data_IF_716579616052
#
_entry.id   IF_716579616052
#
_cell.length_a   1.000
_cell.length_b   1.000
_cell.length_c   1.000
_cell.angle_alpha   90.00
_cell.angle_beta   90.00
_cell.angle_gamma   90.00
#
_symmetry.space_group_name_H-M   'P 1'
#
loop_
_entity.id
_entity.type
_entity.pdbx_description
1 polymer ?
#
# COMPACT_ATOMS: atom_id res chain seq x y z
N UNK A 1 -3.81 2.83 -40.13
CA UNK A 1 -3.34 0.74 -39.51
C UNK A 1 -2.06 1.38 -39.35
N UNK A 2 -0.80 1.37 -39.76
CA UNK A 2 0.43 1.13 -39.63
C UNK A 2 0.24 1.69 -37.79
N UNK A 3 -0.35 2.62 -37.41
CA UNK A 3 -0.43 3.43 -35.85
C UNK A 3 -1.10 2.33 -34.78
N UNK A 4 -1.91 1.56 -35.11
CA UNK A 4 -2.70 0.83 -34.50
C UNK A 4 -1.99 -0.74 -34.29
N UNK A 5 -1.16 -0.87 -35.48
CA UNK A 5 -0.18 -2.06 -35.54
C UNK A 5 0.90 -1.88 -34.67
N UNK A 6 1.58 -0.44 -34.48
CA UNK A 6 2.60 -0.50 -33.59
C UNK A 6 2.10 -0.20 -32.18
N UNK A 7 1.39 0.53 -31.94
CA UNK A 7 0.94 0.43 -30.76
C UNK A 7 0.65 -1.22 -30.22
N UNK A 8 0.08 -1.90 -30.89
CA UNK A 8 -0.07 -3.40 -30.40
C UNK A 8 1.33 -3.94 -30.68
N UNK A 9 2.25 -3.62 -31.33
CA UNK A 9 3.96 -4.41 -31.25
C UNK A 9 4.22 -3.92 -30.12
N UNK A 10 4.06 -2.31 -29.24
CA UNK A 10 5.00 -1.72 -28.44
C UNK A 10 4.20 -2.41 -27.11
N UNK A 11 3.21 -2.95 -27.00
CA UNK A 11 1.90 -3.91 -25.77
C UNK A 11 2.51 -4.65 -26.13
N UNK A 12 2.59 -5.48 -27.29
CA UNK A 12 3.04 -7.04 -27.46
C UNK A 12 4.96 -7.19 -26.34
N UNK A 13 5.91 -6.04 -27.08
CA UNK A 13 7.21 -6.13 -26.89
C UNK A 13 7.50 -5.98 -25.30
N UNK A 14 6.29 -5.21 -24.38
CA UNK A 14 6.14 -5.00 -22.81
C UNK A 14 5.74 -5.58 -22.29
N UNK A 15 5.71 -7.10 -22.67
CA UNK A 15 5.35 -8.59 -22.06
C UNK A 15 6.78 -8.64 -20.82
N UNK A 16 6.52 -7.69 -19.85
CA UNK A 16 7.24 -7.36 -18.51
C UNK A 16 7.18 -9.14 -17.80
N UNK A 17 7.90 -10.08 -18.10
CA UNK A 17 7.67 -11.34 -16.80
C UNK A 17 8.10 -10.99 -15.65
N UNK A 18 6.79 -10.64 -14.66
CA UNK A 18 7.80 -10.81 -13.04
C UNK A 18 8.04 -11.80 -12.96
N UNK A 19 9.30 -11.59 -11.90
CA UNK A 19 10.12 -12.36 -10.69
C UNK A 19 9.09 -13.28 -9.98
N UNK A 20 9.69 -14.45 -9.71
CA UNK A 20 8.76 -14.98 -8.99
C UNK A 20 8.60 -14.64 -7.34
N UNK A 21 9.72 -13.68 -7.02
CA UNK A 21 9.62 -12.26 -5.82
C UNK A 21 8.84 -11.69 -5.96
N UNK A 22 8.58 -11.03 -7.03
CA UNK A 22 7.14 -10.24 -7.16
C UNK A 22 6.03 -10.50 -7.48
N UNK A 23 5.83 -12.07 -7.66
CA UNK A 23 4.46 -12.70 -7.76
C UNK A 23 3.96 -12.60 -6.23
N UNK A 24 5.14 -13.03 -5.57
CA UNK A 24 5.42 -13.54 -3.87
C UNK A 24 5.03 -12.09 -3.22
N UNK A 25 5.69 -11.15 -3.53
CA UNK A 25 5.20 -9.45 -2.77
C UNK A 25 3.87 -8.90 -3.50
N UNK A 26 3.42 -9.63 -4.27
CA UNK A 26 2.02 -8.92 -4.52
C UNK A 26 0.96 -10.15 -4.31
N UNK A 27 1.50 -11.11 -3.85
CA UNK A 27 0.03 -12.52 -2.79
C UNK A 27 0.09 -11.63 -1.64
N UNK A 28 1.62 -11.46 -1.06
CA UNK A 28 1.36 -11.08 0.39
C UNK A 28 0.52 -9.59 0.54
N UNK A 29 0.90 -8.81 -0.49
CA UNK A 29 0.19 -7.68 -0.76
C UNK A 29 -1.25 -8.08 -0.50
N UNK A 30 -1.72 -8.71 -1.07
CA UNK A 30 -3.25 -9.13 -1.79
C UNK A 30 -3.95 -9.52 -0.17
N UNK A 31 -3.17 -10.06 1.08
CA UNK A 31 -3.69 -10.51 1.77
C UNK A 31 -3.42 -9.13 3.28
N UNK A 32 -2.89 -8.09 2.74
CA UNK A 32 -2.71 -6.89 3.94
C UNK A 32 -3.65 -5.71 3.44
N UNK A 33 -3.78 -5.02 4.90
CA UNK A 33 -4.53 -4.11 4.71
C UNK A 33 -4.61 -2.79 3.49
N UNK A 34 -3.56 -3.08 3.22
CA UNK A 34 -3.03 -1.87 2.08
C UNK A 34 -3.56 -2.55 0.93
N UNK A 35 -3.73 -3.66 0.81
CA UNK A 35 -4.03 -3.82 -0.83
C UNK A 35 -4.86 -2.69 -1.48
N UNK A 36 -6.20 -2.29 -1.15
CA UNK A 36 -7.31 -1.69 -2.10
C UNK A 36 -6.49 -0.14 -2.29
N UNK A 37 -5.20 -0.26 -1.55
CA UNK A 37 -4.58 1.51 -1.89
C UNK A 37 -3.86 1.01 -2.96
N UNK A 38 -2.99 0.24 -2.82
CA UNK A 38 -1.67 -0.46 -3.54
C UNK A 38 -2.00 -1.34 -4.76
N UNK A 39 -3.13 -1.65 -5.08
CA UNK A 39 -3.50 -2.22 -5.96
C UNK A 39 -3.34 -2.44 -7.44
N UNK A 40 -3.79 -0.77 -7.67
CA UNK A 40 -3.63 -0.20 -8.83
C UNK A 40 -1.82 0.08 -9.34
N UNK A 41 -0.93 -0.31 -8.56
CA UNK A 41 0.50 0.00 -8.61
C UNK A 41 1.31 -1.49 -8.10
N UNK A 42 0.10 -3.12 -8.87
CA UNK A 42 0.88 -3.80 -9.00
C UNK A 42 1.94 -4.63 -10.13
N UNK A 43 2.08 -3.77 -10.96
CA UNK A 43 2.67 -3.57 -11.78
C UNK A 43 3.99 -3.13 -11.63
N UNK A 44 4.19 -1.98 -10.85
CA UNK A 44 5.39 -1.26 -10.36
C UNK A 44 6.38 -1.82 -8.72
N UNK A 45 4.80 -3.05 -8.27
CA UNK A 45 5.40 -3.76 -7.55
C UNK A 45 6.13 -4.64 -7.85
N UNK A 46 5.82 -5.45 -9.01
CA UNK A 46 6.68 -6.35 -9.24
C UNK A 46 7.69 -6.16 -10.37
N UNK A 47 7.83 -5.39 -10.71
CA UNK A 47 8.92 -4.81 -11.41
C UNK A 47 10.12 -4.03 -10.42
N UNK A 48 9.98 -3.43 -9.29
CA UNK A 48 10.53 -2.90 -8.83
C UNK A 48 11.12 -3.55 -7.37
N UNK A 49 10.54 -5.38 -7.31
CA UNK A 49 10.51 -6.61 -6.33
C UNK A 49 11.61 -7.23 -7.23
N UNK A 50 11.53 -7.07 -8.71
CA UNK A 50 12.40 -7.79 -9.76
C UNK A 50 13.69 -7.83 -9.89
N UNK A 51 13.77 -6.08 -9.15
CA UNK A 51 14.74 -5.24 -9.63
C UNK A 51 16.04 -5.23 -8.60
N UNK A 52 15.11 -5.47 -7.02
CA UNK A 52 15.22 -5.69 -6.11
C UNK A 52 16.30 -7.07 -5.57
N UNK A 53 16.09 -7.55 -6.44
CA UNK A 53 16.92 -8.95 -6.39
C UNK A 53 18.21 -8.73 -6.52
N UNK A 54 18.37 -7.91 -7.94
CA UNK A 54 19.48 -7.32 -8.34
C UNK A 54 21.00 -6.48 -7.11
N UNK A 55 20.11 -6.15 -6.14
CA UNK A 55 20.61 -5.36 -5.63
C UNK A 55 21.71 -5.61 -4.72
N UNK A 56 22.92 -5.31 -4.60
CA UNK A 56 24.07 -5.69 -3.30
C UNK A 56 24.03 -4.88 -2.15
N UNK A 57 23.44 -5.87 -1.46
CA UNK A 57 23.28 -4.91 -0.18
C UNK A 57 24.23 -5.50 0.89
N UNK A 58 24.85 -4.24 1.66
CA UNK A 58 25.91 -4.68 2.56
C UNK A 58 25.38 -4.60 3.78
N UNK A 59 24.51 -3.99 4.51
CA UNK A 59 23.83 -4.16 5.03
C UNK A 59 22.24 -4.09 5.14
N UNK A 60 21.88 -4.97 5.27
CA UNK A 60 20.19 -5.27 5.17
C UNK A 60 19.54 -4.99 6.57
N UNK A 61 19.69 -4.64 7.10
CA UNK A 61 19.01 -4.36 8.63
C UNK A 61 18.90 -2.75 8.47
N UNK A 62 19.60 -1.43 7.88
CA UNK A 62 19.68 -0.45 7.34
C UNK A 62 18.81 -0.34 6.52
N UNK A 63 19.13 -0.81 5.16
CA UNK A 63 18.46 -1.18 4.23
C UNK A 63 16.84 -1.80 4.60
N UNK A 64 16.49 -2.29 5.14
CA UNK A 64 15.20 -2.80 5.19
C UNK A 64 14.55 -1.86 5.56
N UNK A 65 15.01 -0.78 6.98
CA UNK A 65 14.42 0.20 7.81
C UNK A 65 14.09 1.07 6.92
N UNK A 66 15.57 1.67 5.98
CA UNK A 66 15.38 2.50 5.05
C UNK A 66 13.86 2.76 4.01
N UNK A 67 14.03 1.37 3.42
CA UNK A 67 12.67 1.34 2.29
C UNK A 67 12.05 1.47 3.26
N UNK A 68 11.49 0.49 4.17
CA UNK A 68 9.92 0.23 5.20
C UNK A 68 9.53 1.99 5.44
N UNK A 69 10.71 2.93 5.67
CA UNK A 69 10.60 4.47 6.11
C UNK A 69 9.89 5.30 4.77
N UNK A 70 10.39 5.18 3.73
CA UNK A 70 10.35 5.39 2.61
C UNK A 70 9.13 5.28 1.85
N UNK A 71 8.47 3.96 2.28
CA UNK A 71 7.35 3.45 1.66
C UNK A 71 6.14 4.10 2.82
N UNK A 72 6.26 4.26 4.01
CA UNK A 72 5.45 4.79 5.28
C UNK A 72 5.44 6.15 4.78
N UNK A 73 6.65 7.23 4.41
CA UNK A 73 6.58 8.50 4.15
C UNK A 73 6.05 8.69 3.02
N UNK A 74 5.97 7.76 1.41
CA UNK A 74 5.10 8.12 0.57
C UNK A 74 3.82 7.89 0.47
N UNK A 75 3.84 6.90 1.83
CA UNK A 75 2.30 6.87 1.59
C UNK A 75 1.54 7.79 2.34
N UNK A 76 2.10 8.57 3.70
CA UNK A 76 1.52 9.52 4.22
C UNK A 76 1.28 10.77 3.27
N UNK A 77 1.72 10.71 2.12
CA UNK A 77 1.92 12.14 1.74
C UNK A 77 1.32 11.45 0.21
N UNK A 78 0.51 10.91 0.38
CA UNK A 78 -0.01 10.40 -1.00
C UNK A 78 0.67 10.03 -2.52
N UNK A 79 1.71 9.84 -1.96
CA UNK A 79 2.76 9.40 -3.35
C UNK A 79 2.95 7.68 -3.47
N UNK A 80 1.67 7.39 -4.05
CA UNK A 80 1.17 6.22 -3.90
C UNK A 80 2.08 4.85 -5.12
N UNK A 81 2.29 5.38 -6.23
CA UNK A 81 3.12 4.82 -6.91
C UNK A 81 4.47 4.63 -5.90
N UNK A 82 5.23 5.70 -6.01
CA UNK A 82 6.60 5.32 -4.96
C UNK A 82 6.58 4.14 -3.52
N UNK A 83 5.60 4.77 -2.90
CA UNK A 83 4.86 3.87 -1.88
C UNK A 83 5.02 2.24 -2.36
N UNK A 84 4.51 1.98 -3.23
CA UNK A 84 4.10 0.80 -4.09
C UNK A 84 5.47 0.32 -4.53
N UNK A 85 6.43 1.19 -5.27
CA UNK A 85 7.86 0.83 -5.49
C UNK A 85 8.73 0.45 -4.60
N UNK A 86 8.84 0.90 -3.23
CA UNK A 86 9.33 1.38 -2.10
C UNK A 86 8.68 -0.17 -1.22
N UNK A 87 7.25 -0.54 -1.47
CA UNK A 87 7.04 -1.76 -0.58
C UNK A 87 7.64 -3.12 -1.68
N UNK A 88 7.10 -3.16 -3.04
CA UNK A 88 7.90 -3.92 -4.07
C UNK A 88 9.79 -4.29 -3.42
N UNK A 89 10.10 -3.41 -3.72
CA UNK A 89 11.35 -3.33 -3.25
C UNK A 89 11.80 -4.18 -1.82
N UNK A 90 10.84 -3.68 -0.48
CA UNK A 90 11.22 -4.08 0.48
C UNK A 90 10.48 -5.68 0.75
N UNK A 91 9.89 -6.22 0.37
CA UNK A 91 9.42 -7.66 0.58
C UNK A 91 10.45 -8.38 -0.56
N UNK A 92 10.92 -7.76 -1.72
CA UNK A 92 11.74 -8.84 -2.56
C UNK A 92 13.57 -8.75 -1.39
N UNK A 93 13.82 -7.86 -0.64
CA UNK A 93 15.06 -7.69 0.16
C UNK A 93 14.64 -8.97 1.08
N UNK A 94 13.59 -8.89 1.94
CA UNK A 94 13.06 -9.62 2.77
C UNK A 94 13.69 -10.77 2.40
N UNK A 95 13.00 -11.72 1.70
CA UNK A 95 13.45 -12.49 1.03
C UNK A 95 14.76 -13.07 0.58
N UNK A 96 15.72 -11.72 -0.21
CA UNK A 96 16.83 -12.31 -0.49
C UNK A 96 17.85 -12.06 0.91
N UNK A 97 17.11 -11.39 1.75
CA UNK A 97 17.79 -11.41 3.18
C UNK A 97 18.34 -12.80 3.74
N UNK A 98 16.92 -13.61 3.40
CA UNK A 98 17.02 -14.98 3.63
C UNK A 98 17.92 -16.33 2.70
N UNK A 99 18.58 -15.92 1.93
CA UNK A 99 19.04 -16.29 0.85
C UNK A 99 18.17 -16.68 -0.14
N UNK A 100 17.10 -16.57 -0.42
CA UNK A 100 15.94 -16.70 -1.24
C UNK A 100 16.46 -16.38 -2.76
N UNK A 101 16.47 -17.41 -3.76
CA UNK A 101 16.59 -17.24 -5.18
C UNK A 101 16.01 -17.83 -5.90
N UNK A 102 15.42 -17.22 -7.56
CA UNK A 102 14.27 -17.33 -8.34
C UNK A 102 14.31 -19.09 -8.19
N UNK A 103 15.34 -19.92 -8.09
CA UNK A 103 14.77 -21.30 -8.55
C UNK A 103 13.92 -21.54 -7.38
N UNK A 104 13.96 -21.63 -6.55
CA UNK A 104 12.71 -21.35 -4.92
C UNK A 104 11.73 -20.84 -4.80
N UNK A 105 11.46 -20.03 -5.72
CA UNK A 105 10.14 -19.05 -6.46
C UNK A 105 9.13 -20.06 -6.40
N UNK A 106 8.92 -20.86 -7.50
CA UNK A 106 8.03 -21.94 -7.88
C UNK A 106 7.41 -22.48 -6.80
N UNK A 107 8.30 -23.39 -5.55
CA UNK A 107 7.92 -23.81 -4.90
C UNK A 107 7.36 -22.88 -3.52
N UNK A 108 8.13 -21.66 -3.34
CA UNK A 108 7.35 -20.63 -1.86
C UNK A 108 6.20 -20.01 -2.34
N UNK A 109 6.09 -19.48 -3.50
CA UNK A 109 4.87 -19.75 -4.17
C UNK A 109 3.74 -20.22 -3.96
N UNK A 110 3.74 -21.63 -4.52
CA UNK A 110 3.11 -22.38 -4.30
C UNK A 110 2.71 -22.79 -2.74
N UNK A 111 3.42 -22.85 -1.47
CA UNK A 111 3.20 -22.79 -1.02
C UNK A 111 2.29 -21.75 -0.17
N UNK A 112 2.68 -20.42 -0.28
CA UNK A 112 1.99 -19.78 0.07
C UNK A 112 0.55 -19.47 -0.42
N UNK A 113 0.19 -20.09 -1.95
CA UNK A 113 -1.03 -19.86 -2.70
C UNK A 113 -1.97 -20.94 -1.76
N UNK A 114 -1.45 -22.04 -0.48
CA UNK A 114 -2.21 -22.88 -0.05
C UNK A 114 -2.49 -22.47 1.30
N UNK A 115 -1.77 -21.77 2.20
CA UNK A 115 -1.45 -21.03 3.14
C UNK A 115 -2.51 -20.44 3.82
N UNK A 116 -3.09 -21.42 5.02
CA UNK A 116 -4.43 -20.50 5.56
C UNK A 116 -3.70 -19.61 6.85
N UNK A 117 -4.67 -18.32 5.50
CA UNK A 117 -4.18 -16.87 5.71
C UNK A 117 -4.88 -16.58 6.69
N UNK A 118 -5.90 -17.27 7.34
CA UNK A 118 -6.79 -16.39 8.80
C UNK A 118 -5.66 -16.92 9.70
N UNK A 119 -4.79 -17.90 9.57
CA UNK A 119 -4.26 -18.74 11.28
C UNK A 119 -2.57 -17.66 11.30
N UNK A 120 -2.69 -16.62 10.05
CA UNK A 120 -1.24 -15.98 10.45
C UNK A 120 -1.29 -14.82 11.46
N UNK A 121 0.14 -14.73 12.19
CA UNK A 121 0.23 -13.83 13.29
C UNK A 121 0.67 -12.76 13.29
N UNK A 122 -0.30 -11.44 13.14
CA UNK A 122 -0.23 -10.22 12.95
C UNK A 122 1.30 -10.02 14.63
N UNK A 123 1.94 -9.51 14.52
CA UNK A 123 2.51 -8.82 15.14
C UNK A 123 2.79 -7.15 15.86
N UNK A 124 2.34 -6.58 17.15
CA UNK A 124 2.00 -5.35 17.02
C UNK A 124 3.31 -4.53 17.64
N UNK A 125 4.28 -5.30 17.64
CA UNK A 125 6.42 -4.39 17.35
C UNK A 125 6.38 -3.61 16.35
N UNK A 126 7.56 -2.54 16.98
CA UNK A 126 8.12 -1.82 16.23
C UNK A 126 8.50 -2.27 14.88
N UNK A 127 8.79 -1.57 13.94
CA UNK A 127 9.51 -1.90 12.44
C UNK A 127 11.21 -2.21 12.87
N UNK A 128 11.63 -1.67 13.46
CA UNK A 128 12.70 -2.01 13.74
C UNK A 128 13.46 -3.62 14.54
N UNK A 129 12.32 -3.90 15.97
CA UNK A 129 12.45 -4.69 16.15
C UNK A 129 11.69 -6.47 15.53
N UNK A 130 10.49 -5.82 14.74
CA UNK A 130 10.41 -6.83 13.53
C UNK A 130 11.12 -7.34 12.28
N UNK A 131 11.92 -6.14 11.94
CA UNK A 131 13.05 -6.50 10.77
C UNK A 131 14.43 -7.05 11.62
N UNK A 132 14.71 -6.93 13.20
CA UNK A 132 15.39 -7.46 13.82
C UNK A 132 14.98 -8.85 14.21
N UNK A 133 14.04 -9.39 14.38
CA UNK A 133 13.62 -10.58 14.60
C UNK A 133 13.20 -11.53 12.96
N UNK A 134 12.89 -10.35 12.06
CA UNK A 134 13.41 -11.19 10.64
C UNK A 134 14.56 -11.91 10.31
N UNK A 135 16.24 -10.77 11.04
CA UNK A 135 17.06 -10.95 10.57
C UNK A 135 17.55 -12.23 11.19
N UNK A 136 17.61 -12.22 12.69
CA UNK A 136 18.05 -13.20 13.30
C UNK A 136 17.26 -14.50 13.73
N UNK A 137 15.90 -14.72 13.00
CA UNK A 137 15.53 -15.73 12.72
C UNK A 137 15.87 -16.96 11.49
N UNK A 138 16.00 -18.36 12.02
CA UNK A 138 16.60 -19.24 11.33
C UNK A 138 15.12 -20.24 10.97
N UNK A 139 14.77 -20.18 9.91
CA UNK A 139 13.98 -21.31 9.47
C UNK A 139 13.95 -22.63 9.62
N UNK A 140 13.27 -23.79 10.00
CA UNK A 140 13.39 -24.80 10.07
C UNK A 140 13.57 -25.75 8.62
N UNK A 141 12.18 -24.97 8.09
CA UNK A 141 11.97 -25.76 6.45
C UNK A 141 11.13 -24.62 5.70
N UNK A 142 10.44 -25.21 4.43
CA UNK A 142 10.12 -24.48 3.74
C UNK A 142 8.97 -23.83 4.02
N UNK A 143 8.38 -24.48 4.71
CA UNK A 143 6.93 -23.62 5.08
C UNK A 143 6.99 -22.46 6.36
N UNK A 144 8.29 -22.75 7.33
CA UNK A 144 8.22 -22.47 8.57
C UNK A 144 9.01 -20.72 8.01
N UNK A 145 9.83 -21.02 7.04
CA UNK A 145 10.43 -19.45 6.14
C UNK A 145 8.30 -19.41 5.80
N UNK A 146 8.19 -19.57 4.62
CA UNK A 146 6.96 -18.87 4.18
C UNK A 146 6.11 -18.26 5.30
N UNK A 147 5.41 -18.77 6.33
CA UNK A 147 5.24 -18.38 7.42
C UNK A 147 5.26 -17.53 8.28
N UNK A 148 6.87 -17.57 8.66
CA UNK A 148 7.78 -16.14 9.44
C UNK A 148 7.36 -15.38 8.29
N UNK A 149 7.87 -15.27 7.20
CA UNK A 149 7.94 -14.36 6.14
C UNK A 149 6.72 -13.57 6.03
N UNK A 150 5.85 -14.15 5.86
CA UNK A 150 4.21 -13.63 5.87
C UNK A 150 4.12 -12.54 6.91
N UNK A 151 4.19 -13.67 7.99
CA UNK A 151 3.88 -13.09 9.26
C UNK A 151 4.92 -11.63 9.58
N UNK A 152 5.80 -11.21 9.40
CA UNK A 152 6.63 -10.34 9.40
C UNK A 152 6.16 -9.36 8.56
N UNK A 153 5.81 -9.65 6.81
CA UNK A 153 5.50 -8.78 5.95
C UNK A 153 4.49 -8.10 6.24
N UNK A 154 3.06 -9.17 6.37
CA UNK A 154 2.29 -8.56 6.81
C UNK A 154 1.87 -7.44 7.62
N UNK A 155 2.67 -7.99 9.09
CA UNK A 155 2.67 -7.34 10.22
C UNK A 155 3.68 -5.77 10.15
N UNK A 156 4.54 -5.22 9.34
CA UNK A 156 4.83 -4.11 8.42
C UNK A 156 4.11 -3.71 7.77
N UNK A 157 3.10 -3.71 6.94
CA UNK A 157 2.62 -3.53 5.96
C UNK A 157 1.20 -2.97 6.78
N UNK A 158 0.59 -3.38 7.54
CA UNK A 158 -0.48 -3.26 8.69
C UNK A 158 -0.16 -2.02 9.21
N UNK A 159 1.35 -1.94 9.45
CA UNK A 159 1.57 -0.46 10.62
C UNK A 159 1.65 1.03 9.25
N UNK A 160 1.35 0.60 7.96
CA UNK A 160 1.28 1.77 6.88
C UNK A 160 0.17 2.18 7.11
N UNK A 161 -0.12 3.71 6.51
CA UNK A 161 -1.10 4.65 7.07
C UNK A 161 -1.79 4.83 5.44
N UNK A 162 -2.42 3.80 5.43
CA UNK A 162 -3.69 3.48 4.91
C UNK A 162 -5.19 4.46 4.51
N UNK A 163 -5.32 4.72 5.52
CA UNK A 163 -6.30 5.77 6.54
C UNK A 163 -6.06 7.28 5.01
N UNK A 164 -7.76 6.91 4.46
CA UNK A 164 -7.48 8.30 3.02
C UNK A 164 -7.85 9.60 4.02
N UNK A 165 -8.23 9.50 4.99
CA UNK A 165 -8.20 11.38 5.87
C UNK A 165 -7.22 11.57 6.36
N UNK A 166 -6.37 10.08 6.92
CA UNK A 166 -4.91 10.96 7.19
C UNK A 166 -4.05 10.95 6.10
N UNK A 167 -4.13 10.74 4.93
CA UNK A 167 -3.25 11.04 3.81
C UNK A 167 -3.91 12.31 3.17
N UNK A 168 -4.79 12.18 3.56
CA UNK A 168 -5.52 13.99 2.56
C UNK A 168 -5.08 15.15 3.51
N UNK A 169 -5.08 14.58 4.86
CA UNK A 169 -4.79 15.64 5.96
C UNK A 169 -3.01 16.29 5.16
N UNK A 170 -2.30 15.23 5.44
CA UNK A 170 -0.38 15.05 5.20
C UNK A 170 -0.40 15.60 3.84
N UNK A 171 -1.34 15.75 2.35
CA UNK A 171 -0.97 16.03 1.12
C UNK A 171 -1.25 17.91 1.12
N UNK A 172 -0.55 18.77 1.48
CA UNK A 172 -1.28 20.35 1.11
C UNK A 172 -2.07 20.87 0.56
N UNK A 173 -2.30 20.07 -0.94
CA UNK A 173 -3.23 20.65 -2.17
C UNK A 173 -4.56 20.00 -1.73
N UNK A 174 -4.36 18.70 -1.05
CA UNK A 174 -5.42 17.79 -1.07
C UNK A 174 -6.02 18.37 0.29
N UNK A 175 -5.62 18.82 1.40
CA UNK A 175 -5.89 19.33 2.21
C UNK A 175 -6.31 20.87 2.04
N UNK A 176 -5.77 21.75 1.63
CA UNK A 176 -6.66 23.08 1.37
C UNK A 176 -7.84 22.89 0.35
N UNK A 177 -8.23 22.10 -0.98
CA UNK A 177 -8.96 21.30 -1.50
C UNK A 177 -9.96 20.66 -0.52
N UNK A 178 -9.94 19.98 0.48
CA UNK A 178 -11.19 19.47 1.16
C UNK A 178 -11.67 20.31 2.08
N UNK A 179 -10.74 21.45 3.03
CA UNK A 179 -11.46 22.70 3.92
C UNK A 179 -11.77 23.32 3.07
N UNK A 180 -11.58 24.09 1.82
CA UNK A 180 -12.18 24.51 1.22
C UNK A 180 -13.53 24.32 0.61
N UNK A 181 -13.49 22.63 0.30
CA UNK A 181 -15.33 22.02 0.07
C UNK A 181 -16.21 22.27 1.20
N UNK A 182 -15.10 21.78 2.36
CA UNK A 182 -15.68 22.12 3.99
C UNK A 182 -16.77 23.18 4.29
N UNK A 183 -15.54 24.26 4.08
CA UNK A 183 -16.36 25.61 4.20
C UNK A 183 -17.47 25.93 3.23
N UNK A 184 -17.49 25.44 1.71
CA UNK A 184 -18.01 25.59 0.70
C UNK A 184 -20.04 25.29 1.39
N UNK A 185 -19.82 23.77 2.19
CA UNK A 185 -20.39 22.92 2.09
C UNK A 185 -21.33 23.83 3.57
N UNK A 186 -20.70 24.41 4.35
CA UNK A 186 -21.26 25.13 5.68
C UNK A 186 -21.40 26.45 4.95
N UNK A 187 -21.12 27.07 4.23
CA UNK A 187 -21.95 28.39 3.32
C UNK A 187 -23.04 27.98 2.76
N UNK A 188 -22.93 26.84 1.93
CA UNK A 188 -24.21 26.26 1.70
C UNK A 188 -25.68 26.10 2.16
N UNK A 189 -25.12 25.07 3.55
CA UNK A 189 -26.28 24.62 4.05
C UNK A 189 -26.83 25.59 4.76
N UNK A 190 -25.99 26.51 5.32
CA UNK A 190 -25.96 27.79 6.40
C UNK A 190 -27.51 28.79 5.50
N UNK A 191 -26.68 29.06 3.98
CA UNK A 191 -27.33 30.07 3.34
C UNK A 191 -28.61 28.86 3.16
N UNK A 192 -28.97 27.69 2.51
CA UNK A 192 -30.63 27.19 2.75
C UNK A 192 -31.16 26.95 3.96
N UNK A 193 -30.78 26.75 5.01
CA UNK A 193 -31.65 26.88 6.06
C UNK A 193 -31.83 28.23 6.43
N UNK A 194 -31.07 29.77 6.56
CA UNK A 194 -31.26 31.26 6.36
C UNK A 194 -32.60 31.31 5.50
N UNK A 195 -32.66 30.80 4.14
CA UNK A 195 -33.71 31.39 2.92
C UNK A 195 -34.80 30.04 3.83
N UNK A 196 -34.65 29.24 4.18
CA UNK A 196 -35.62 28.34 4.29
C UNK A 196 -36.46 28.56 6.06
N UNK A 197 -35.62 28.92 6.33
CA UNK A 197 -36.08 29.79 7.45
C UNK A 197 -37.03 31.07 6.91
N UNK A 198 -36.61 32.34 6.18
CA UNK A 198 -37.33 33.14 5.95
C UNK A 198 -38.60 33.07 4.88
N UNK A 199 -38.42 32.09 4.17
CA UNK A 199 -39.79 31.48 3.10
C UNK A 199 -40.74 30.85 4.57
N UNK A 200 -40.63 30.02 5.35
CA UNK A 200 -40.98 29.79 6.64
C UNK A 200 -41.81 30.64 7.32
N UNK A 201 -41.02 31.87 7.88
CA UNK A 201 -41.45 33.00 8.18
C UNK A 201 -42.25 33.82 7.77
N UNK A 202 -41.98 33.66 6.40
CA UNK A 202 -42.48 34.91 5.34
C UNK A 202 -44.03 34.39 5.20
N UNK A 203 -44.47 33.06 5.07
CA UNK A 203 -45.70 32.09 5.28
C UNK A 203 -46.64 32.44 6.63
N UNK A 204 -45.83 32.67 7.60
CA UNK A 204 -46.44 33.01 9.00
C UNK A 204 -46.37 34.41 9.17
N UNK A 205 -47.43 35.17 8.58
CA UNK A 205 -48.19 36.63 9.71
C UNK A 205 -48.33 35.78 10.84
N UNK A 206 -47.25 36.30 11.93
CA UNK A 206 -48.31 36.11 13.41
C UNK A 206 -49.86 36.73 13.42
N UNK A 207 -50.70 36.16 13.21
CA UNK A 207 -51.75 36.55 13.67
C UNK A 207 -51.43 36.47 15.58
N UNK A 208 -51.24 36.92 16.20
CA UNK A 208 -51.07 37.48 17.48
C UNK A 208 -49.97 38.18 18.34
N UNK A 209 -51.26 39.24 19.41
CA UNK A 209 -50.70 39.82 19.90
C UNK A 209 -50.30 41.34 19.56
N UNK A 210 -51.19 42.11 19.26
CA UNK A 210 -52.24 43.15 19.92
C UNK A 210 -53.73 43.79 19.19
#
# INVERSE_FOLDING_TARGET
>A
MVALSLMLIILMVNTFIPSYAGEIACLVLAHSKVHDVLAPYERVIKLSATQALKLDVADYRETLLAYYRLAYDSMLHNKLEDCARYVGILLALMLKAKGYSEELGPQLLSLLERLDWASVRLYADEPEKLIDYWLSYKPKNLEDFAYAYVSIALSLLDQLPSDAFIRVLHTPKLRELYIASLITIVITSAYFVVKRVRAEAGGVKYEGYR
#
